data_IF_018388989128
#
_entry.id   IF_018388989128
#
_cell.length_a   1.000
_cell.length_b   1.000
_cell.length_c   1.000
_cell.angle_alpha   90.00
_cell.angle_beta   90.00
_cell.angle_gamma   90.00
#
_symmetry.space_group_name_H-M   'P 1'
#
loop_
_entity.id
_entity.type
_entity.pdbx_description
1 polymer ?
#
# COMPACT_ATOMS: atom_id res chain seq x y z
N UNK A 1 -38.73 18.83 31.39
CA UNK A 1 -40.46 17.74 31.30
C UNK A 1 -40.70 18.02 29.98
N UNK A 2 -41.10 16.77 29.56
CA UNK A 2 -41.96 16.53 27.69
C UNK A 2 -42.66 17.69 27.48
N UNK A 3 -42.84 18.23 26.55
CA UNK A 3 -43.90 18.75 25.64
C UNK A 3 -43.16 18.18 23.93
N UNK A 4 -44.65 17.18 23.48
CA UNK A 4 -44.60 17.00 22.22
C UNK A 4 -46.38 17.64 21.79
N UNK A 5 -46.07 17.76 20.05
CA UNK A 5 -47.42 18.29 19.22
C UNK A 5 -47.97 19.50 19.69
N UNK A 6 -49.10 19.77 18.59
CA UNK A 6 -49.32 19.38 17.15
C UNK A 6 -49.23 20.34 15.70
N UNK A 7 -49.85 19.94 14.71
CA UNK A 7 -50.46 20.41 13.35
C UNK A 7 -49.48 21.72 12.56
N UNK A 8 -49.97 21.67 11.44
CA UNK A 8 -51.12 21.58 10.24
C UNK A 8 -50.13 20.87 9.17
N UNK A 9 -50.54 20.48 7.95
CA UNK A 9 -52.16 20.01 6.68
C UNK A 9 -51.56 21.24 5.87
N UNK A 10 -51.93 20.39 4.44
CA UNK A 10 -52.33 21.12 3.14
C UNK A 10 -51.84 20.29 2.45
N UNK A 11 -53.46 19.27 2.00
CA UNK A 11 -54.35 19.06 1.09
C UNK A 11 -54.01 19.13 -0.50
N UNK A 12 -55.11 17.85 -0.70
CA UNK A 12 -55.31 17.77 -2.09
C UNK A 12 -56.02 18.34 -2.89
N UNK A 13 -56.12 18.53 -4.62
CA UNK A 13 -57.72 18.01 -4.51
C UNK A 13 -57.53 16.82 -6.07
N UNK A 14 -58.29 15.79 -6.26
CA UNK A 14 -58.50 15.27 -7.26
C UNK A 14 -59.77 15.59 -8.02
N UNK A 15 -59.39 15.73 -9.85
CA UNK A 15 -60.52 15.53 -10.29
C UNK A 15 -60.25 15.16 -11.94
N UNK A 16 -61.14 14.12 -12.50
CA UNK A 16 -61.45 13.72 -13.46
C UNK A 16 -60.53 12.47 -14.24
N UNK A 17 -61.31 11.29 -14.81
CA UNK A 17 -61.73 11.10 -15.62
C UNK A 17 -61.77 9.63 -15.51
N UNK A 18 -63.47 9.11 -16.19
CA UNK A 18 -63.07 7.75 -16.23
C UNK A 18 -63.51 7.95 -18.00
N UNK A 19 -62.51 6.92 -18.33
CA UNK A 19 -63.06 6.24 -19.93
C UNK A 19 -61.99 5.50 -20.68
N UNK A 20 -62.28 4.09 -21.19
CA UNK A 20 -61.59 3.11 -21.62
C UNK A 20 -60.91 3.68 -23.28
N UNK A 21 -59.34 3.08 -23.24
CA UNK A 21 -59.26 1.98 -23.95
C UNK A 21 -58.37 1.09 -23.96
N UNK A 22 -58.73 -0.44 -24.11
CA UNK A 22 -57.93 -1.31 -24.15
C UNK A 22 -56.91 -1.41 -24.90
N UNK A 23 -55.72 -1.15 -24.17
CA UNK A 23 -54.66 -1.56 -24.96
C UNK A 23 -54.36 -2.79 -25.18
N UNK A 24 -54.18 -3.47 -25.73
CA UNK A 24 -54.07 -4.81 -26.18
C UNK A 24 -52.64 -5.25 -25.89
N UNK A 25 -52.76 -6.15 -25.04
CA UNK A 25 -51.15 -6.80 -24.77
C UNK A 25 -50.49 -7.61 -26.28
N UNK A 26 -51.26 -7.70 -26.76
CA UNK A 26 -50.74 -8.17 -28.22
C UNK A 26 -49.73 -7.28 -28.98
N UNK A 27 -50.21 -6.17 -28.94
CA UNK A 27 -48.91 -4.89 -29.71
C UNK A 27 -47.79 -5.09 -28.81
N UNK A 28 -47.74 -5.11 -27.54
CA UNK A 28 -46.27 -5.68 -27.30
C UNK A 28 -45.40 -6.93 -27.38
N UNK A 29 -46.38 -7.99 -27.54
CA UNK A 29 -45.92 -8.86 -27.73
C UNK A 29 -45.18 -9.31 -29.17
N UNK A 30 -45.79 -8.96 -29.90
CA UNK A 30 -45.66 -7.84 -31.56
C UNK A 30 -44.30 -7.14 -32.13
N UNK A 31 -44.42 -6.11 -31.01
CA UNK A 31 -42.61 -5.50 -31.39
C UNK A 31 -42.11 -6.00 -30.81
N UNK A 32 -41.91 -6.79 -29.72
CA UNK A 32 -41.14 -8.07 -29.00
C UNK A 32 -40.49 -9.11 -29.80
N UNK A 33 -41.56 -9.43 -30.68
CA UNK A 33 -41.31 -10.83 -31.42
C UNK A 33 -40.63 -10.14 -32.99
N UNK A 34 -40.88 -8.79 -33.17
CA UNK A 34 -39.90 -8.40 -34.68
C UNK A 34 -38.80 -7.99 -33.87
N UNK A 35 -38.50 -7.28 -32.82
CA UNK A 35 -37.19 -6.99 -32.43
C UNK A 35 -36.46 -8.42 -32.17
N UNK A 36 -37.02 -9.65 -31.58
CA UNK A 36 -36.35 -10.52 -32.11
C UNK A 36 -35.74 -11.30 -32.88
N UNK A 37 -37.14 -11.38 -34.27
CA UNK A 37 -36.68 -11.43 -35.50
C UNK A 37 -35.29 -10.65 -35.95
N UNK A 38 -35.19 -9.24 -35.72
CA UNK A 38 -34.08 -8.58 -35.92
C UNK A 38 -33.01 -8.38 -35.30
N UNK A 39 -32.75 -8.89 -34.10
CA UNK A 39 -31.78 -9.64 -33.37
C UNK A 39 -30.83 -10.61 -34.57
N UNK A 40 -30.42 -9.75 -35.25
CA UNK A 40 -28.71 -10.97 -36.16
C UNK A 40 -28.59 -11.76 -34.80
N UNK A 41 -27.66 -12.59 -34.93
CA UNK A 41 -26.79 -13.15 -33.46
C UNK A 41 -25.08 -12.29 -34.11
N UNK A 42 -24.99 -11.29 -33.43
CA UNK A 42 -24.37 -10.69 -33.22
C UNK A 42 -23.29 -12.12 -33.24
N UNK A 43 -21.91 -12.21 -33.95
CA UNK A 43 -20.98 -12.87 -34.07
C UNK A 43 -20.57 -12.10 -32.73
N UNK A 44 -20.39 -12.78 -31.88
CA UNK A 44 -19.38 -12.33 -30.41
C UNK A 44 -17.98 -12.66 -31.59
N UNK A 45 -17.24 -11.70 -32.21
CA UNK A 45 -15.79 -12.17 -32.82
C UNK A 45 -15.26 -12.25 -31.68
N UNK A 46 -14.61 -13.85 -31.58
CA UNK A 46 -13.18 -14.51 -30.77
C UNK A 46 -12.29 -13.51 -30.81
N UNK A 47 -11.60 -12.36 -29.98
CA UNK A 47 -10.67 -12.17 -29.79
C UNK A 47 -9.74 -12.81 -29.49
N UNK A 48 -8.92 -12.75 -30.67
CA UNK A 48 -7.61 -13.79 -30.46
C UNK A 48 -6.95 -12.78 -29.55
N UNK A 49 -6.32 -13.73 -28.38
CA UNK A 49 -5.58 -13.24 -27.48
C UNK A 49 -4.88 -14.85 -26.55
N UNK A 50 -3.55 -13.98 -27.24
CA UNK A 50 -1.97 -14.77 -26.40
C UNK A 50 -2.22 -14.66 -25.27
N UNK A 51 -1.56 -15.35 -24.26
CA UNK A 51 -0.96 -15.12 -22.87
C UNK A 51 0.38 -15.62 -23.04
N UNK A 52 0.91 -14.14 -22.12
CA UNK A 52 2.55 -13.81 -21.64
C UNK A 52 2.71 -14.03 -20.69
N UNK A 53 3.56 -15.65 -19.42
CA UNK A 53 3.29 -15.25 -17.88
C UNK A 53 4.90 -14.74 -17.74
N UNK A 54 5.79 -13.98 -17.11
CA UNK A 54 6.53 -13.74 -16.75
C UNK A 54 7.03 -14.18 -15.54
N UNK A 55 8.30 -14.97 -14.95
CA UNK A 55 8.50 -14.94 -13.97
C UNK A 55 9.75 -14.82 -13.54
N UNK A 56 10.15 -13.74 -12.72
CA UNK A 56 11.37 -13.10 -12.68
C UNK A 56 12.20 -13.72 -11.18
N UNK A 57 13.24 -14.37 -11.60
CA UNK A 57 14.20 -15.33 -10.55
C UNK A 57 15.78 -14.48 -10.54
N UNK A 58 16.31 -14.88 -9.52
CA UNK A 58 17.65 -13.94 -9.23
C UNK A 58 18.56 -14.30 -10.29
N UNK A 59 18.14 -15.23 -11.00
CA UNK A 59 19.73 -15.82 -12.11
C UNK A 59 19.02 -15.62 -13.85
N UNK A 60 17.34 -14.99 -13.77
CA UNK A 60 17.02 -15.25 -14.73
C UNK A 60 15.84 -15.29 -15.47
N UNK A 61 14.77 -14.21 -16.53
CA UNK A 61 13.68 -13.88 -16.36
C UNK A 61 12.94 -15.44 -17.53
N UNK A 62 12.20 -16.00 -16.85
CA UNK A 62 11.52 -16.90 -17.87
C UNK A 62 10.19 -16.07 -18.12
N UNK A 63 9.85 -16.45 -19.48
CA UNK A 63 8.99 -16.26 -20.26
C UNK A 63 7.99 -17.40 -20.94
N UNK A 64 6.69 -17.11 -20.74
CA UNK A 64 5.89 -18.39 -21.26
C UNK A 64 4.93 -17.61 -22.26
N UNK A 65 5.10 -18.08 -23.60
CA UNK A 65 4.11 -17.50 -24.27
C UNK A 65 3.22 -18.59 -24.89
N UNK A 66 2.06 -18.27 -24.56
CA UNK A 66 1.12 -19.35 -25.32
C UNK A 66 0.09 -18.75 -26.06
N UNK A 67 0.29 -19.34 -27.41
CA UNK A 67 -0.70 -19.10 -28.37
C UNK A 67 -1.79 -19.72 -29.21
N UNK A 68 -3.12 -19.46 -29.70
CA UNK A 68 -3.71 -20.17 -30.14
C UNK A 68 -3.54 -20.34 -31.31
N UNK A 69 -4.40 -21.57 -31.55
CA UNK A 69 -4.46 -22.52 -33.05
C UNK A 69 -5.19 -21.16 -33.98
N UNK A 70 -5.82 -20.39 -33.45
CA UNK A 70 -5.94 -19.34 -35.24
C UNK A 70 -4.79 -18.63 -35.51
N UNK A 71 -4.26 -17.92 -34.01
CA UNK A 71 -3.22 -17.64 -34.39
C UNK A 71 -1.90 -18.24 -34.96
N UNK A 72 -1.54 -19.90 -34.36
CA UNK A 72 -0.35 -20.43 -34.87
C UNK A 72 -0.63 -20.90 -36.39
N UNK A 73 -1.60 -20.83 -37.13
CA UNK A 73 -2.28 -20.86 -38.57
C UNK A 73 -1.57 -19.71 -39.79
N UNK A 74 -2.04 -18.29 -38.60
CA UNK A 74 -1.92 -17.29 -39.86
C UNK A 74 -0.27 -17.21 -39.22
N UNK A 75 0.75 -17.45 -38.51
CA UNK A 75 1.95 -17.24 -37.85
C UNK A 75 2.58 -17.79 -39.34
N UNK A 76 2.38 -19.46 -39.29
CA UNK A 76 3.32 -20.16 -40.04
C UNK A 76 1.87 -21.12 -40.60
N UNK A 77 1.12 -21.58 -41.80
CA UNK A 77 0.18 -22.60 -42.41
C UNK A 77 0.82 -23.64 -42.69
N UNK A 78 2.17 -23.83 -42.80
CA UNK A 78 2.51 -25.17 -42.82
C UNK A 78 2.40 -25.54 -41.64
N UNK A 79 2.07 -25.16 -40.44
CA UNK A 79 2.06 -26.12 -38.86
C UNK A 79 0.68 -27.06 -39.45
N UNK A 80 -0.36 -26.41 -39.91
CA UNK A 80 -1.64 -27.24 -40.41
C UNK A 80 -1.21 -28.27 -41.78
N UNK A 81 -0.65 -29.42 -41.43
CA UNK A 81 -0.19 -30.29 -42.54
C UNK A 81 -1.21 -31.05 -43.28
N UNK A 82 -2.57 -31.03 -42.44
CA UNK A 82 -3.72 -31.98 -43.39
C UNK A 82 -4.65 -30.69 -44.24
N UNK A 83 -4.27 -29.44 -44.13
CA UNK A 83 -5.23 -28.03 -44.51
C UNK A 83 -6.73 -28.03 -44.52
N UNK A 84 -6.57 -28.74 -43.14
CA UNK A 84 -8.25 -28.52 -42.77
C UNK A 84 -8.62 -27.47 -42.17
N UNK A 85 -7.96 -26.74 -41.72
CA UNK A 85 -7.74 -25.12 -41.14
C UNK A 85 -8.25 -25.26 -39.36
N UNK A 86 -7.86 -26.48 -38.75
CA UNK A 86 -7.86 -26.74 -37.48
C UNK A 86 -6.22 -27.43 -37.28
N UNK A 87 -5.75 -27.33 -35.88
CA UNK A 87 -4.93 -27.63 -35.54
C UNK A 87 -5.24 -28.94 -34.58
N UNK A 88 -4.56 -30.00 -34.59
CA UNK A 88 -4.41 -31.18 -33.83
C UNK A 88 -3.13 -31.24 -33.14
N UNK A 89 -3.38 -31.81 -31.71
CA UNK A 89 -2.12 -32.30 -31.05
C UNK A 89 -0.96 -32.48 -31.80
N UNK A 90 -0.95 -33.46 -32.30
CA UNK A 90 -0.15 -34.03 -32.93
C UNK A 90 0.90 -33.14 -34.44
N UNK A 91 0.17 -32.48 -35.05
CA UNK A 91 0.39 -31.07 -35.51
C UNK A 91 1.27 -30.29 -34.57
N UNK A 92 0.81 -29.60 -33.76
CA UNK A 92 1.61 -28.73 -33.19
C UNK A 92 2.79 -29.29 -32.65
N UNK A 93 3.04 -30.40 -31.96
CA UNK A 93 3.75 -31.77 -31.62
C UNK A 93 4.78 -31.40 -33.10
N UNK A 94 4.82 -31.39 -34.33
CA UNK A 94 5.40 -31.90 -35.18
C UNK A 94 6.16 -30.59 -35.15
N UNK A 95 5.65 -29.47 -35.76
CA UNK A 95 5.86 -27.94 -36.04
C UNK A 95 5.80 -27.04 -35.01
N UNK A 96 5.51 -27.46 -33.86
CA UNK A 96 5.66 -26.33 -32.60
C UNK A 96 7.35 -26.06 -32.10
N UNK A 97 8.29 -26.79 -32.45
CA UNK A 97 9.73 -26.09 -31.73
C UNK A 97 9.80 -25.29 -33.07
N UNK A 98 9.63 -26.11 -34.49
CA UNK A 98 10.75 -24.74 -35.72
C UNK A 98 9.64 -23.59 -35.52
N UNK A 99 8.56 -23.54 -35.25
CA UNK A 99 7.51 -22.27 -35.01
C UNK A 99 8.03 -21.50 -34.02
N UNK A 100 8.29 -22.17 -32.80
CA UNK A 100 9.37 -21.44 -31.61
C UNK A 100 10.27 -20.93 -31.76
N UNK A 101 11.67 -21.08 -33.12
CA UNK A 101 12.66 -20.55 -33.02
C UNK A 101 12.41 -19.67 -33.98
N UNK A 102 11.18 -19.53 -34.96
CA UNK A 102 11.14 -18.66 -35.91
C UNK A 102 10.71 -17.03 -34.78
N UNK A 103 9.45 -17.86 -34.03
CA UNK A 103 9.01 -16.83 -32.83
C UNK A 103 10.01 -16.27 -31.98
N UNK A 104 11.22 -16.58 -31.70
CA UNK A 104 12.24 -16.34 -31.10
C UNK A 104 12.95 -15.06 -31.29
N UNK A 105 13.06 -15.08 -32.64
CA UNK A 105 13.56 -13.90 -33.39
C UNK A 105 12.44 -12.56 -33.63
N UNK A 106 11.88 -12.32 -33.22
CA UNK A 106 10.33 -11.33 -33.51
C UNK A 106 10.27 -11.32 -31.45
N UNK A 107 11.26 -11.97 -30.69
CA UNK A 107 10.33 -11.29 -29.29
C UNK A 107 12.01 -10.43 -28.74
N UNK A 108 12.13 -9.46 -28.52
CA UNK A 108 13.21 -8.97 -27.83
C UNK A 108 12.65 -8.38 -26.37
N UNK A 109 13.60 -8.92 -25.42
CA UNK A 109 13.62 -8.32 -23.84
C UNK A 109 15.04 -7.02 -23.54
N UNK A 110 14.12 -6.62 -22.85
CA UNK A 110 15.27 -5.52 -22.65
C UNK A 110 15.16 -5.58 -21.19
N UNK A 111 16.73 -5.76 -20.17
CA UNK A 111 16.52 -5.97 -18.69
C UNK A 111 17.60 -4.86 -18.23
N UNK A 112 17.40 -4.14 -17.31
CA UNK A 112 17.89 -3.25 -16.80
C UNK A 112 18.85 -1.94 -17.64
N UNK A 113 18.00 -2.05 -18.97
CA UNK A 113 18.45 -1.03 -20.13
C UNK A 113 19.66 -2.33 -21.12
N UNK A 114 20.05 -3.00 -20.76
CA UNK A 114 20.69 -3.92 -21.71
C UNK A 114 19.84 -4.66 -22.54
N UNK A 115 20.07 -5.07 -23.87
CA UNK A 115 19.10 -5.59 -24.84
C UNK A 115 19.50 -7.71 -24.37
N UNK A 116 18.76 -8.35 -24.19
CA UNK A 116 18.64 -10.09 -24.59
C UNK A 116 18.03 -10.62 -25.33
N UNK A 117 18.21 -11.31 -25.77
CA UNK A 117 17.47 -12.34 -26.41
C UNK A 117 17.25 -13.23 -25.72
N UNK A 118 16.01 -13.89 -25.79
CA UNK A 118 15.44 -15.06 -25.24
C UNK A 118 15.71 -16.27 -25.45
N UNK A 119 15.62 -17.06 -25.03
CA UNK A 119 16.37 -18.23 -25.48
C UNK A 119 15.21 -19.39 -25.61
N UNK A 120 14.76 -20.14 -26.31
CA UNK A 120 13.80 -21.06 -26.33
C UNK A 120 14.44 -22.64 -25.56
N UNK A 121 13.71 -22.77 -24.34
CA UNK A 121 14.06 -24.05 -23.46
C UNK A 121 13.20 -24.84 -24.17
N UNK A 122 12.06 -24.89 -24.64
CA UNK A 122 11.06 -25.50 -24.73
C UNK A 122 9.90 -25.46 -25.34
N UNK A 123 9.04 -26.32 -26.43
CA UNK A 123 7.80 -26.08 -27.15
C UNK A 123 6.93 -26.94 -27.27
N UNK A 124 5.71 -27.00 -26.82
CA UNK A 124 4.83 -28.07 -26.40
C UNK A 124 3.49 -27.98 -26.46
N UNK A 125 2.86 -28.47 -27.06
CA UNK A 125 1.20 -28.43 -27.31
C UNK A 125 0.61 -28.62 -25.82
N UNK A 126 -0.05 -27.73 -25.38
CA UNK A 126 -1.24 -27.57 -24.19
C UNK A 126 -2.09 -27.55 -24.23
N UNK A 127 -3.24 -28.16 -23.33
CA UNK A 127 -4.83 -28.12 -23.10
C UNK A 127 -5.73 -27.31 -22.38
N UNK A 128 -6.17 -26.28 -22.47
CA UNK A 128 -6.75 -25.79 -21.65
C UNK A 128 -7.77 -26.58 -20.45
N UNK A 129 -8.16 -25.89 -19.64
CA UNK A 129 -10.14 -26.62 -18.62
C UNK A 129 -10.68 -26.57 -20.01
N UNK A 130 -11.07 -26.17 -20.67
CA UNK A 130 -12.27 -25.46 -21.64
C UNK A 130 -11.75 -26.11 -22.87
N UNK A 131 -10.61 -27.10 -23.49
CA UNK A 131 -10.23 -27.77 -24.17
C UNK A 131 -9.71 -27.00 -25.32
N UNK A 132 -9.36 -25.71 -25.10
CA UNK A 132 -8.54 -25.34 -26.37
C UNK A 132 -7.31 -25.39 -26.37
N UNK A 133 -6.87 -25.40 -27.84
CA UNK A 133 -5.27 -26.28 -27.83
C UNK A 133 -4.37 -24.71 -28.09
N UNK A 134 -3.14 -24.95 -27.25
CA UNK A 134 -2.44 -23.76 -27.44
C UNK A 134 -0.55 -24.79 -27.62
N UNK A 135 0.03 -23.65 -28.31
CA UNK A 135 1.56 -23.48 -28.22
C UNK A 135 1.64 -23.38 -26.89
N UNK A 136 2.77 -23.47 -26.12
CA UNK A 136 3.45 -23.20 -24.74
C UNK A 136 4.69 -23.60 -25.36
N UNK A 137 5.20 -21.95 -25.68
CA UNK A 137 6.62 -21.54 -25.34
C UNK A 137 7.47 -20.97 -24.31
N UNK A 138 8.51 -21.93 -24.09
CA UNK A 138 9.23 -21.32 -23.19
C UNK A 138 10.14 -20.75 -23.04
N UNK A 139 10.71 -19.66 -22.84
CA UNK A 139 11.85 -18.90 -23.16
C UNK A 139 12.55 -18.55 -21.56
N UNK A 140 14.12 -18.77 -22.14
CA UNK A 140 14.64 -17.84 -20.80
C UNK A 140 15.59 -16.96 -21.22
N UNK A 141 15.75 -15.85 -20.09
CA UNK A 141 16.52 -14.97 -20.53
C UNK A 141 17.65 -15.00 -19.17
N UNK A 142 19.10 -15.41 -19.60
CA UNK A 142 19.71 -16.06 -18.28
C UNK A 142 20.36 -14.84 -18.02
N UNK A 143 20.30 -13.94 -16.60
CA UNK A 143 20.98 -13.44 -16.12
C UNK A 143 22.42 -13.51 -15.43
N UNK A 144 23.21 -12.77 -15.36
CA UNK A 144 24.42 -13.07 -14.79
C UNK A 144 24.62 -12.83 -13.18
N UNK A 145 24.16 -12.31 -12.43
CA UNK A 145 24.47 -12.31 -10.53
C UNK A 145 23.64 -11.31 -10.19
N UNK A 146 22.28 -10.77 -10.73
CA UNK A 146 21.26 -10.46 -9.53
C UNK A 146 19.56 -10.00 -10.10
N UNK A 147 18.65 -10.01 -9.24
CA UNK A 147 17.38 -9.86 -9.75
C UNK A 147 17.39 -8.58 -10.49
N UNK A 148 16.47 -8.67 -11.46
CA UNK A 148 16.56 -7.49 -12.93
C UNK A 148 15.64 -6.22 -11.41
N UNK A 149 15.96 -4.67 -11.90
CA UNK A 149 14.90 -3.75 -11.45
C UNK A 149 14.31 -3.31 -12.27
N UNK A 150 14.78 -3.47 -13.92
CA UNK A 150 13.25 -3.27 -14.70
C UNK A 150 13.69 -3.93 -15.84
N UNK A 151 12.22 -4.57 -16.49
CA UNK A 151 11.90 -5.64 -17.60
C UNK A 151 11.15 -4.79 -18.24
N UNK A 152 11.48 -4.70 -20.18
CA UNK A 152 10.80 -4.15 -20.79
C UNK A 152 10.49 -5.33 -21.82
N UNK A 153 9.34 -6.04 -22.21
CA UNK A 153 9.09 -7.15 -22.76
C UNK A 153 8.84 -6.25 -24.46
N UNK A 154 9.22 -6.25 -25.21
CA UNK A 154 9.23 -5.93 -26.72
C UNK A 154 8.76 -6.71 -27.28
N UNK A 155 7.20 -6.46 -27.91
CA UNK A 155 6.52 -7.74 -29.10
C UNK A 155 6.28 -7.13 -29.61
N UNK A 156 6.85 -6.00 -30.38
CA UNK A 156 6.49 -5.13 -31.82
C UNK A 156 6.36 -6.12 -33.05
N UNK A 157 7.43 -6.64 -33.01
CA UNK A 157 7.41 -7.64 -34.65
C UNK A 157 6.61 -8.98 -33.84
N UNK A 158 6.20 -9.28 -33.21
CA UNK A 158 5.47 -10.31 -32.80
C UNK A 158 3.94 -9.97 -33.31
N UNK A 159 3.32 -9.10 -32.99
CA UNK A 159 2.49 -8.47 -32.74
C UNK A 159 1.37 -7.26 -33.91
N UNK A 160 2.49 -7.36 -35.02
CA UNK A 160 2.65 -7.00 -36.34
C UNK A 160 2.45 -8.18 -37.34
N UNK A 161 1.89 -7.91 -38.69
CA UNK A 161 1.83 -8.50 -39.66
C UNK A 161 2.30 -10.45 -39.45
N UNK A 162 1.75 -11.42 -39.31
CA UNK A 162 0.62 -11.46 -39.82
C UNK A 162 -0.22 -11.52 -39.01
N UNK A 163 -0.38 -11.03 -37.97
CA UNK A 163 -1.30 -11.07 -36.28
C UNK A 163 -1.82 -9.39 -37.45
N UNK A 164 -3.30 -9.36 -37.00
CA UNK A 164 -4.20 -8.09 -36.94
C UNK A 164 -4.01 -7.40 -36.20
N UNK A 165 -4.38 -6.14 -36.01
CA UNK A 165 -4.45 -5.18 -35.27
C UNK A 165 -5.48 -5.43 -33.86
N UNK A 166 -6.08 -6.14 -33.98
CA UNK A 166 -7.28 -6.39 -33.35
C UNK A 166 -6.74 -7.48 -32.34
N UNK A 167 -5.09 -8.38 -32.36
CA UNK A 167 -4.68 -9.02 -31.56
C UNK A 167 -4.27 -8.61 -30.54
N UNK A 168 -4.51 -9.67 -29.20
CA UNK A 168 -4.03 -8.78 -27.64
C UNK A 168 -3.13 -9.87 -27.09
N UNK A 169 -1.90 -9.60 -26.08
CA UNK A 169 -1.77 -10.34 -25.39
C UNK A 169 -1.80 -9.63 -24.16
N UNK A 170 -1.77 -10.91 -23.33
CA UNK A 170 -1.90 -10.17 -21.78
C UNK A 170 -1.18 -10.91 -21.25
N UNK A 171 -0.22 -9.98 -20.79
CA UNK A 171 1.22 -10.16 -19.49
C UNK A 171 0.92 -10.11 -18.47
N UNK A 172 1.38 -11.47 -17.95
CA UNK A 172 1.43 -11.30 -16.03
C UNK A 172 2.96 -11.59 -15.67
N UNK A 173 3.14 -10.22 -14.86
CA UNK A 173 4.44 -10.69 -13.81
C UNK A 173 4.45 -10.75 -13.00
N UNK A 174 5.29 -11.91 -12.54
CA UNK A 174 5.76 -12.77 -11.75
C UNK A 174 7.10 -11.79 -10.48
N UNK A 175 7.03 -11.29 -10.00
CA UNK A 175 8.71 -10.90 -9.17
C UNK A 175 8.90 -11.82 -7.98
N UNK A 176 8.51 -12.09 -6.77
CA UNK A 176 8.27 -12.76 -6.36
C UNK A 176 6.81 -13.41 -5.57
N UNK A 177 6.39 -14.60 -5.49
CA UNK A 177 5.10 -15.34 -5.28
C UNK A 177 4.61 -15.67 -6.58
N UNK A 178 3.13 -16.82 -6.46
CA UNK A 178 2.75 -17.23 -7.52
C UNK A 178 1.17 -16.35 -7.71
N UNK A 179 1.87 -15.28 -7.07
CA UNK A 179 0.39 -14.35 -7.57
C UNK A 179 1.02 -13.06 -8.55
N UNK A 180 0.34 -12.57 -9.72
CA UNK A 180 0.96 -11.68 -10.62
C UNK A 180 1.00 -10.46 -9.59
N UNK A 181 2.10 -10.02 -9.28
CA UNK A 181 2.66 -8.23 -9.34
C UNK A 181 2.14 -7.22 -10.35
N UNK A 182 1.99 -7.51 -11.79
CA UNK A 182 1.80 -6.46 -12.64
C UNK A 182 1.07 -7.28 -13.45
N UNK A 183 0.20 -6.32 -14.36
CA UNK A 183 -0.32 -6.89 -15.51
C UNK A 183 -0.43 -5.85 -16.48
N UNK A 184 -0.29 -6.40 -17.97
CA UNK A 184 -0.04 -5.35 -19.50
C UNK A 184 -0.84 -5.87 -20.47
N UNK A 185 -1.23 -5.10 -21.27
CA UNK A 185 -2.10 -5.66 -22.02
C UNK A 185 -1.37 -5.19 -23.23
N UNK A 186 -0.71 -6.07 -23.98
CA UNK A 186 0.11 -5.36 -25.33
C UNK A 186 -0.67 -5.80 -26.72
N UNK A 187 -0.55 -4.78 -27.86
CA UNK A 187 -1.17 -5.07 -28.86
C UNK A 187 -0.57 -4.23 -29.82
N UNK A 188 -0.89 -3.94 -31.03
CA UNK A 188 -0.44 -3.41 -32.01
C UNK A 188 0.02 -1.85 -32.02
N UNK A 189 -0.57 -1.21 -31.46
CA UNK A 189 -0.73 0.13 -31.25
C UNK A 189 0.07 0.37 -29.77
N UNK A 190 0.07 -0.51 -29.17
CA UNK A 190 0.90 -0.46 -27.71
C UNK A 190 2.00 -1.79 -27.42
N UNK A 191 3.10 -2.38 -27.99
CA UNK A 191 3.64 -3.48 -28.18
C UNK A 191 4.59 -3.36 -27.11
N UNK A 192 5.19 -2.72 -26.25
CA UNK A 192 6.19 -2.71 -25.75
C UNK A 192 5.51 -2.60 -24.10
N UNK A 193 5.41 -3.72 -23.44
CA UNK A 193 5.27 -3.26 -21.93
C UNK A 193 6.47 -3.37 -21.25
N UNK A 194 6.25 -1.62 -20.23
CA UNK A 194 7.40 -1.78 -19.26
C UNK A 194 7.22 -1.84 -18.13
N UNK A 195 7.90 -3.02 -17.30
CA UNK A 195 7.88 -3.46 -15.91
C UNK A 195 8.84 -2.89 -14.61
N UNK A 196 8.64 -2.15 -13.84
CA UNK A 196 9.70 -1.81 -12.83
C UNK A 196 9.47 -2.85 -11.91
N UNK A 197 10.59 -3.52 -11.77
CA UNK A 197 10.42 -5.15 -10.83
C UNK A 197 11.48 -4.81 -9.64
N UNK A 198 11.94 -3.09 -9.21
CA UNK A 198 12.20 -3.08 -8.41
C UNK A 198 12.28 -1.64 -7.97
N UNK A 199 11.42 -1.19 -6.83
CA UNK A 199 12.02 -0.25 -6.45
C UNK A 199 13.10 0.87 -6.21
N UNK A 200 14.21 1.53 -6.96
CA UNK A 200 15.29 1.52 -6.19
C UNK A 200 14.89 3.01 -5.00
N UNK A 201 15.00 2.41 -3.78
CA UNK A 201 14.99 2.87 -2.59
C UNK A 201 15.75 4.10 -3.04
N UNK A 202 16.01 5.35 -3.04
CA UNK A 202 16.63 6.41 -2.38
C UNK A 202 17.02 6.87 -1.05
N UNK A 203 18.49 5.95 -0.47
CA UNK A 203 18.35 6.13 0.75
C UNK A 203 18.48 7.49 1.28
N UNK A 204 18.74 8.70 0.31
CA UNK A 204 18.63 9.88 1.03
C UNK A 204 17.22 9.97 1.10
N UNK A 205 16.35 10.06 -0.11
CA UNK A 205 15.27 10.33 0.42
C UNK A 205 14.44 9.88 1.50
N UNK A 206 14.78 8.54 1.40
CA UNK A 206 13.73 7.41 2.51
C UNK A 206 14.44 8.38 4.08
N UNK A 207 15.61 7.86 3.88
CA UNK A 207 16.43 8.96 5.45
C UNK A 207 15.32 10.19 5.79
N UNK A 208 15.74 11.71 4.63
CA UNK A 208 15.00 12.44 4.59
C UNK A 208 13.15 12.55 5.10
N UNK A 209 12.55 11.41 4.64
CA UNK A 209 11.31 11.10 4.63
C UNK A 209 10.84 10.56 6.32
N UNK A 210 11.86 9.58 6.59
CA UNK A 210 11.50 9.35 8.12
C UNK A 210 12.24 10.75 8.61
N UNK A 211 12.88 11.37 8.73
CA UNK A 211 13.06 12.92 9.77
C UNK A 211 11.85 13.48 9.70
N UNK A 212 11.38 13.60 8.90
CA UNK A 212 10.10 14.44 8.55
C UNK A 212 8.80 13.89 9.39
N UNK A 213 8.61 12.54 9.42
CA UNK A 213 7.47 11.63 9.59
C UNK A 213 7.94 11.78 11.21
N UNK A 214 9.35 11.74 11.44
CA UNK A 214 9.01 11.92 13.06
C UNK A 214 9.01 13.33 13.79
N UNK A 215 9.27 14.05 13.07
CA UNK A 215 9.04 15.33 13.70
C UNK A 215 7.31 15.80 13.58
N UNK A 216 6.58 15.14 12.38
CA UNK A 216 5.38 15.22 12.46
C UNK A 216 4.74 14.37 13.54
N UNK A 217 5.25 13.21 13.84
CA UNK A 217 4.80 12.25 14.76
C UNK A 217 4.92 13.10 16.18
N UNK A 218 5.85 14.31 16.66
CA UNK A 218 6.10 14.76 17.77
C UNK A 218 4.65 15.61 17.60
N UNK A 219 4.43 16.36 16.98
CA UNK A 219 3.16 17.24 16.72
C UNK A 219 1.71 16.84 17.06
N UNK A 220 1.51 15.64 16.31
CA UNK A 220 0.40 15.19 15.88
C UNK A 220 -0.16 14.27 17.49
N UNK A 221 1.01 13.37 17.96
CA UNK A 221 1.07 13.15 19.20
C UNK A 221 1.27 14.06 20.72
N UNK A 222 -0.57 14.17 20.46
CA UNK A 222 -1.02 14.92 21.68
C UNK A 222 -0.24 14.43 22.78
N UNK A 223 0.21 13.59 23.39
CA UNK A 223 0.99 12.34 24.33
C UNK A 223 2.13 13.14 24.57
N UNK A 224 2.93 12.91 23.32
CA UNK A 224 4.66 13.60 23.15
C UNK A 224 4.43 14.93 23.75
N UNK A 225 3.57 15.42 22.93
CA UNK A 225 3.35 17.09 24.09
C UNK A 225 2.92 17.32 25.23
N UNK A 226 1.60 16.84 25.53
CA UNK A 226 1.43 16.90 27.19
C UNK A 226 2.39 16.34 28.17
N UNK A 227 3.08 15.14 27.80
CA UNK A 227 4.19 14.61 28.77
C UNK A 227 5.60 15.85 28.71
N UNK A 228 5.87 16.11 27.51
CA UNK A 228 7.04 17.26 27.44
C UNK A 228 6.69 18.07 28.06
N UNK A 229 5.43 18.79 27.76
CA UNK A 229 4.99 20.21 28.55
C UNK A 229 5.10 19.81 30.00
N UNK A 230 4.75 18.71 30.49
CA UNK A 230 4.30 18.51 31.74
C UNK A 230 5.77 18.24 32.47
N UNK A 231 7.01 18.05 31.93
CA UNK A 231 8.47 18.33 32.64
C UNK A 231 9.41 19.20 32.80
N UNK A 232 8.63 19.96 31.54
CA UNK A 232 9.56 21.41 31.51
C UNK A 232 9.05 22.44 32.63
N UNK A 233 7.51 22.39 32.38
CA UNK A 233 6.61 23.56 33.06
C UNK A 233 7.57 24.19 34.70
N UNK A 234 7.84 23.20 35.24
CA UNK A 234 8.90 23.51 36.73
C UNK A 234 9.89 24.44 36.33
N UNK A 235 10.75 24.48 35.50
CA UNK A 235 11.60 25.72 35.28
C UNK A 235 13.04 25.00 34.95
N UNK A 236 13.06 23.71 34.56
CA UNK A 236 14.36 23.08 34.18
C UNK A 236 15.37 24.28 33.66
N UNK A 237 17.05 24.22 34.50
CA UNK A 237 17.88 24.50 33.20
C UNK A 237 18.28 24.12 32.01
N UNK A 238 18.91 24.21 31.18
CA UNK A 238 18.77 23.65 29.69
C UNK A 238 19.92 22.38 29.59
N UNK A 239 20.67 22.20 30.92
CA UNK A 239 21.58 20.64 30.95
C UNK A 239 20.49 19.67 31.51
N UNK A 240 19.71 20.33 32.31
CA UNK A 240 19.49 18.54 33.55
C UNK A 240 17.94 18.15 31.56
N UNK A 241 17.33 19.35 31.29
CA UNK A 241 16.33 19.26 30.22
C UNK A 241 16.84 18.92 29.18
N UNK A 242 18.04 18.54 28.56
CA UNK A 242 19.18 17.52 27.30
C UNK A 242 18.57 16.35 27.93
N UNK A 243 19.21 16.35 29.08
CA UNK A 243 19.43 14.75 29.58
C UNK A 243 18.12 14.10 30.08
N UNK A 244 17.11 14.61 30.44
CA UNK A 244 15.93 14.13 30.18
C UNK A 244 14.79 13.64 29.31
N UNK A 245 15.31 14.60 28.45
CA UNK A 245 14.91 14.78 26.64
C UNK A 245 15.40 13.38 25.33
N UNK A 246 16.68 13.17 26.00
CA UNK A 246 17.60 12.62 25.22
C UNK A 246 17.39 11.01 26.02
N UNK A 247 17.26 10.85 27.56
CA UNK A 247 17.11 9.97 28.36
C UNK A 247 15.73 9.21 27.75
N UNK A 248 14.44 9.63 27.44
CA UNK A 248 13.20 9.45 26.75
C UNK A 248 13.45 8.82 25.26
N UNK A 249 14.04 9.83 24.78
CA UNK A 249 14.65 9.48 22.82
C UNK A 249 15.27 7.96 22.78
N UNK A 250 16.35 8.18 23.48
CA UNK A 250 17.42 6.45 23.70
C UNK A 250 16.21 5.21 24.04
N UNK A 251 15.70 5.87 25.52
CA UNK A 251 14.17 4.63 25.74
C UNK A 251 13.17 4.02 24.51
N UNK A 252 12.89 5.20 24.11
CA UNK A 252 12.01 5.22 23.23
C UNK A 252 12.36 4.85 21.87
N UNK A 253 13.57 4.54 21.01
CA UNK A 253 14.17 3.99 19.97
C UNK A 253 14.32 2.42 20.54
N UNK A 254 14.83 2.72 21.47
CA UNK A 254 15.08 0.77 21.56
C UNK A 254 13.42 0.08 21.25
N UNK A 255 12.25 0.67 22.37
CA UNK A 255 11.45 -0.29 22.06
C UNK A 255 10.68 0.01 20.60
N UNK A 256 10.62 0.93 20.09
CA UNK A 256 9.85 1.03 18.87
C UNK A 256 11.09 0.33 17.69
N UNK A 257 11.96 0.10 17.98
CA UNK A 257 13.07 -0.80 17.44
C UNK A 257 12.84 -2.20 17.35
N UNK A 258 12.23 -2.77 18.70
CA UNK A 258 12.61 -4.09 19.26
C UNK A 258 10.73 -4.70 18.88
N UNK A 259 9.72 -3.45 18.58
CA UNK A 259 7.93 -3.66 18.06
C UNK A 259 8.20 -3.97 16.45
N UNK A 260 8.81 -2.71 15.72
CA UNK A 260 9.36 -2.71 14.09
C UNK A 260 10.26 -4.51 14.33
N UNK A 261 10.84 -4.68 14.56
CA UNK A 261 11.26 -5.76 14.39
C UNK A 261 10.60 -6.93 14.78
N UNK A 262 9.03 -6.91 15.68
CA UNK A 262 8.19 -7.63 15.84
C UNK A 262 8.90 -8.55 16.87
N UNK A 263 9.99 -8.38 17.72
CA UNK A 263 10.77 -9.22 18.33
C UNK A 263 9.86 -9.09 20.15
N UNK A 264 8.61 -7.90 20.26
CA UNK A 264 7.96 -7.73 21.42
C UNK A 264 6.49 -7.25 20.51
N UNK A 265 5.68 -7.95 20.88
CA UNK A 265 4.05 -7.25 20.44
C UNK A 265 3.20 -7.18 21.61
N UNK A 266 3.00 -5.96 21.88
CA UNK A 266 2.31 -5.65 22.89
C UNK A 266 0.38 -4.91 22.44
N UNK A 267 -0.45 -5.66 23.21
CA UNK A 267 -2.03 -4.77 22.77
C UNK A 267 -1.64 -3.31 22.85
N UNK A 268 -1.97 -2.97 21.95
CA UNK A 268 -2.20 -1.23 21.68
C UNK A 268 -3.37 -0.65 22.78
N UNK A 269 -4.05 -0.93 23.74
CA UNK A 269 -4.93 -0.37 24.64
C UNK A 269 -4.00 -0.73 25.86
N UNK A 270 -3.22 -1.61 26.18
CA UNK A 270 -2.74 -1.50 27.41
C UNK A 270 -0.83 -0.61 27.05
N UNK A 271 -0.72 -0.24 26.16
CA UNK A 271 0.45 0.62 25.83
C UNK A 271 -0.17 2.23 25.77
N UNK A 272 -0.90 2.30 25.41
CA UNK A 272 -1.81 3.65 25.34
C UNK A 272 -2.08 3.78 26.84
N UNK A 273 -2.88 2.76 27.45
CA UNK A 273 -3.06 3.11 29.21
C UNK A 273 -1.51 3.59 30.07
N UNK A 274 -0.76 2.67 29.94
CA UNK A 274 0.55 3.11 29.59
C UNK A 274 0.80 4.59 29.54
N UNK A 275 0.95 5.22 28.38
CA UNK A 275 1.28 6.40 27.96
C UNK A 275 0.80 7.48 29.02
N UNK A 276 -1.06 7.18 28.89
CA UNK A 276 -1.60 8.13 29.82
C UNK A 276 -1.03 8.20 31.10
N UNK A 277 -0.94 6.78 32.09
CA UNK A 277 -0.68 6.89 32.98
C UNK A 277 0.89 7.82 33.54
N UNK A 278 1.98 7.19 31.95
CA UNK A 278 3.01 8.21 32.48
C UNK A 278 2.93 9.97 32.73
N UNK A 279 1.81 10.06 31.71
CA UNK A 279 1.98 11.99 31.73
C UNK A 279 1.15 12.09 33.42
N UNK A 280 -0.17 11.43 33.57
CA UNK A 280 -1.18 11.65 34.27
C UNK A 280 0.19 11.88 36.21
N UNK A 281 1.27 10.85 36.04
CA UNK A 281 1.94 10.59 36.80
C UNK A 281 3.02 11.63 36.88
N UNK A 282 3.96 12.46 35.87
CA UNK A 282 4.51 13.23 35.77
C UNK A 282 3.83 14.61 36.02
N UNK A 283 2.61 14.69 36.00
CA UNK A 283 1.68 16.22 36.24
C UNK A 283 1.45 15.97 37.68
N UNK A 284 0.85 14.83 37.99
CA UNK A 284 1.08 14.72 39.80
C UNK A 284 1.89 14.34 40.59
N UNK A 285 3.96 14.60 39.91
CA UNK A 285 4.80 14.74 40.30
C UNK A 285 4.95 15.69 40.76
N UNK A 286 4.55 16.81 39.66
CA UNK A 286 4.71 18.19 39.74
C UNK A 286 4.30 18.96 40.83
N UNK A 287 2.92 18.93 41.77
CA UNK A 287 2.54 18.93 42.83
C UNK A 287 3.31 19.34 44.07
N UNK A 288 4.49 18.31 44.22
CA UNK A 288 4.70 17.85 45.35
C UNK A 288 6.77 18.17 45.08
N UNK A 289 7.17 17.69 43.82
CA UNK A 289 8.65 17.30 43.80
C UNK A 289 8.89 18.45 42.86
N UNK A 290 9.95 19.53 42.92
CA UNK A 290 10.17 20.70 42.21
C UNK A 290 11.81 20.50 41.64
N UNK A 291 12.38 19.19 42.05
CA UNK A 291 13.67 18.92 41.76
C UNK A 291 13.83 17.82 40.26
N UNK A 292 15.16 18.44 39.46
CA UNK A 292 14.89 17.42 38.04
C UNK A 292 15.92 16.36 37.92
N UNK A 293 16.81 16.19 39.36
CA UNK A 293 18.14 15.58 39.47
C UNK A 293 16.96 13.90 39.24
N UNK A 294 16.32 13.26 39.55
CA UNK A 294 15.87 11.96 39.23
C UNK A 294 14.91 11.67 37.88
N UNK A 295 14.40 12.68 37.31
CA UNK A 295 13.69 13.02 36.07
C UNK A 295 14.05 12.08 35.02
N UNK A 296 14.96 11.96 34.61
CA UNK A 296 15.96 11.22 33.88
C UNK A 296 15.60 10.24 33.72
N UNK A 297 15.87 9.35 35.03
CA UNK A 297 15.66 8.11 35.14
C UNK A 297 13.66 7.69 34.81
N UNK A 298 12.81 8.65 35.65
CA UNK A 298 11.68 8.29 35.18
C UNK A 298 11.78 8.59 33.88
N UNK A 299 11.82 9.64 33.50
CA UNK A 299 11.55 9.56 31.78
C UNK A 299 12.15 8.74 30.95
N UNK A 300 13.34 8.11 31.56
CA UNK A 300 13.77 6.36 30.28
C UNK A 300 12.96 5.60 30.92
N UNK A 301 12.72 5.47 31.52
CA UNK A 301 11.59 4.14 31.94
C UNK A 301 10.49 4.26 31.50
N UNK A 302 9.43 5.49 30.88
CA UNK A 302 8.52 5.82 30.56
C UNK A 302 8.53 5.99 29.09
N UNK A 303 9.53 6.24 28.43
CA UNK A 303 10.49 6.23 27.00
C UNK A 303 10.00 5.23 26.35
N UNK A 304 10.43 3.72 27.52
CA UNK A 304 9.83 2.21 27.03
C UNK A 304 8.61 2.27 26.93
N UNK A 305 7.80 2.54 27.35
CA UNK A 305 6.30 2.03 27.11
C UNK A 305 5.73 3.34 26.05
N UNK A 306 6.11 4.54 25.74
CA UNK A 306 6.09 5.53 24.79
C UNK A 306 6.55 4.53 23.60
N UNK A 307 7.45 4.33 23.15
CA UNK A 307 7.91 3.76 21.93
C UNK A 307 7.18 2.42 21.38
N UNK A 308 6.48 1.87 22.18
CA UNK A 308 5.32 0.55 21.99
C UNK A 308 4.04 1.24 21.01
N UNK A 309 4.00 2.54 21.17
CA UNK A 309 2.67 3.15 20.71
C UNK A 309 2.86 3.63 19.69
N UNK A 310 3.97 3.74 18.31
CA UNK A 310 3.79 3.97 16.96
C UNK A 310 4.11 2.62 16.04
N UNK A 311 4.31 1.49 17.14
CA UNK A 311 4.84 0.05 16.83
C UNK A 311 3.69 -0.35 15.33
N UNK A 312 2.34 0.31 15.53
CA UNK A 312 1.32 -0.10 14.23
C UNK A 312 1.51 0.58 13.11
N UNK A 313 1.56 1.71 13.46
CA UNK A 313 1.72 2.78 12.20
C UNK A 313 2.86 2.41 11.30
N UNK A 314 4.03 1.79 12.20
CA UNK A 314 5.07 1.15 11.20
C UNK A 314 4.47 -0.11 10.53
N UNK A 315 4.34 -0.57 11.00
CA UNK A 315 4.07 -1.89 10.32
C UNK A 315 2.85 -1.63 8.53
N UNK A 316 1.88 -0.68 9.52
CA UNK A 316 1.41 -0.64 7.80
C UNK A 316 2.09 0.38 6.43
N UNK A 317 3.19 1.06 6.67
CA UNK A 317 4.31 1.50 6.19
C UNK A 317 4.95 0.41 4.78
N UNK A 318 4.97 -0.77 5.63
CA UNK A 318 5.29 -2.58 4.36
C UNK A 318 6.64 -1.87 4.08
N UNK A 319 7.61 -1.16 4.69
CA UNK A 319 8.83 -0.89 4.92
C UNK A 319 9.69 -2.61 3.94
N UNK A 320 10.39 -2.31 3.09
CA UNK A 320 11.49 -3.62 3.06
C UNK A 320 12.19 -3.70 4.08
N UNK A 321 12.72 -4.80 4.28
CA UNK A 321 13.59 -5.22 5.59
C UNK A 321 14.96 -4.46 5.38
N UNK A 322 15.27 -4.09 4.00
CA UNK A 322 16.41 -3.57 3.75
C UNK A 322 15.91 -2.36 4.24
N UNK A 323 17.13 -0.83 4.76
CA UNK A 323 17.08 0.17 5.50
C UNK A 323 16.44 0.39 6.36
N UNK A 324 15.38 -0.44 6.63
CA UNK A 324 14.48 -0.37 8.32
C UNK A 324 15.31 0.56 9.06
N UNK A 325 15.92 -0.29 9.91
CA UNK A 325 17.33 0.16 10.99
C UNK A 325 17.70 1.50 10.80
N UNK A 326 18.62 2.27 9.42
CA UNK A 326 18.46 3.34 9.17
C UNK A 326 17.12 4.05 9.45
N UNK A 327 16.05 4.18 9.05
CA UNK A 327 15.10 4.50 8.53
C UNK A 327 14.23 5.06 10.38
N UNK A 328 14.83 3.74 10.71
CA UNK A 328 14.36 3.81 12.56
C UNK A 328 15.39 5.04 12.90
N UNK A 329 16.57 4.60 12.87
CA UNK A 329 17.40 5.82 13.19
C UNK A 329 16.54 7.48 13.27
N UNK A 330 16.20 7.60 11.49
CA UNK A 330 15.87 9.10 10.64
C UNK A 330 14.98 9.40 11.60
N UNK A 331 13.90 8.59 11.82
CA UNK A 331 12.46 8.67 12.15
C UNK A 331 12.78 9.18 14.13
N UNK A 332 14.20 8.76 14.55
CA UNK A 332 14.55 9.36 15.41
C UNK A 332 14.86 10.65 16.39
N UNK A 333 15.56 10.60 14.94
CA UNK A 333 16.35 12.26 14.99
C UNK A 333 15.09 13.56 14.74
N UNK A 334 14.02 12.73 13.54
CA UNK A 334 13.62 13.58 13.64
C UNK A 334 12.15 13.92 15.07
N UNK A 335 11.90 12.70 15.76
CA UNK A 335 11.41 12.63 16.96
C UNK A 335 12.38 14.27 18.58
N UNK A 336 13.63 13.67 17.90
CA UNK A 336 14.48 14.87 18.69
C UNK A 336 14.17 16.54 18.25
N UNK A 337 14.39 16.23 16.95
CA UNK A 337 14.33 18.02 16.51
C UNK A 337 12.65 18.28 17.00
N UNK A 338 11.82 17.82 16.66
CA UNK A 338 10.17 18.07 17.17
C UNK A 338 10.52 18.49 18.52
N UNK A 339 10.89 17.58 19.41
CA UNK A 339 10.92 17.85 21.21
C UNK A 339 11.81 19.38 21.19
N UNK A 340 12.70 19.49 20.68
CA UNK A 340 13.48 20.73 20.77
C UNK A 340 12.67 21.85 20.23
N UNK A 341 12.20 22.02 19.50
CA UNK A 341 10.75 22.89 18.35
C UNK A 341 10.04 23.06 19.79
N UNK A 342 9.60 22.39 19.86
CA UNK A 342 8.21 22.60 21.11
C UNK A 342 8.80 23.52 22.28
N UNK A 343 9.91 22.58 22.91
CA UNK A 343 10.85 22.94 23.89
C UNK A 343 11.05 24.41 23.71
N UNK A 344 11.80 24.96 22.32
CA UNK A 344 11.87 26.30 21.89
C UNK A 344 10.61 27.35 22.17
N UNK A 345 9.70 27.00 21.61
CA UNK A 345 8.15 27.84 21.43
C UNK A 345 7.71 27.94 23.35
N UNK A 346 7.75 26.84 24.11
CA UNK A 346 7.06 26.83 25.40
C UNK A 346 7.69 27.35 27.02
N UNK A 347 9.56 27.44 26.52
CA UNK A 347 10.44 27.61 27.34
C UNK A 347 10.11 29.03 27.46
N UNK A 348 10.27 29.75 26.73
CA UNK A 348 10.06 31.68 26.83
C UNK A 348 9.05 31.94 27.72
N UNK A 349 8.08 31.58 27.16
CA UNK A 349 6.84 31.44 28.35
C UNK A 349 6.64 31.24 29.37
N UNK A 350 7.50 29.69 30.50
CA UNK A 350 7.75 29.66 31.51
C UNK A 350 8.96 30.39 32.02
N UNK A 351 10.15 30.90 31.44
CA UNK A 351 11.13 31.57 31.81
C UNK A 351 10.86 33.08 32.11
N UNK A 352 9.41 33.66 31.61
CA UNK A 352 8.78 35.03 31.47
C UNK A 352 7.69 34.83 32.69
N UNK A 353 7.22 33.52 32.99
CA UNK A 353 6.33 33.60 34.13
C UNK A 353 7.34 33.49 35.65
N UNK A 354 8.57 32.73 35.44
CA UNK A 354 9.39 32.44 36.74
C UNK A 354 9.66 33.96 36.96
N UNK A 355 10.48 34.76 35.91
CA UNK A 355 10.58 36.24 36.30
C UNK A 355 9.63 36.95 37.00
N UNK A 356 8.29 37.06 36.75
CA UNK A 356 7.09 37.95 37.17
C UNK A 356 6.67 36.82 38.80
N UNK A 357 7.33 35.74 39.00
CA UNK A 357 6.74 34.94 39.84
C UNK A 357 5.19 34.49 39.93
N UNK A 358 5.07 34.14 38.97
CA UNK A 358 3.94 33.52 38.48
C UNK A 358 4.10 32.14 38.23
N UNK A 359 5.70 31.63 38.34
CA UNK A 359 5.71 30.15 38.39
C UNK A 359 5.26 29.00 38.77
N UNK A 360 4.58 28.92 40.04
CA UNK A 360 3.97 28.48 40.85
C UNK A 360 2.75 28.07 40.29
N UNK A 361 1.66 29.33 40.21
CA UNK A 361 0.50 28.65 39.31
C UNK A 361 0.57 28.45 38.42
N UNK A 362 1.32 28.98 37.36
CA UNK A 362 1.89 28.55 36.13
C UNK A 362 1.84 26.47 36.40
N UNK A 363 3.03 26.43 36.98
CA UNK A 363 3.08 24.54 36.96
C UNK A 363 1.88 24.02 37.90
N UNK A 364 0.94 24.62 38.78
CA UNK A 364 -0.13 23.87 39.48
C UNK A 364 -1.23 23.97 38.43
N UNK A 365 -0.89 24.89 37.72
CA UNK A 365 -2.44 25.13 36.49
C UNK A 365 -1.91 24.04 35.36
N UNK A 366 -0.85 24.41 34.99
CA UNK A 366 -0.69 23.74 33.45
C UNK A 366 -0.84 21.70 34.15
N UNK A 367 -0.52 21.39 34.99
CA UNK A 367 0.02 20.44 35.78
C UNK A 367 -1.60 19.70 35.83
N UNK A 368 -2.06 20.12 36.91
CA UNK A 368 -3.98 20.10 36.51
C UNK A 368 -4.54 19.66 35.51
N UNK A 369 -4.45 20.71 34.41
CA UNK A 369 -5.01 20.73 33.21
C UNK A 369 -4.35 19.22 32.89
N UNK A 370 -2.92 18.77 32.20
CA UNK A 370 -2.40 18.10 31.98
C UNK A 370 -2.98 16.25 32.50
N UNK A 371 -2.70 16.48 34.37
CA UNK A 371 -3.64 15.88 34.96
C UNK A 371 -5.01 14.99 34.62
N UNK A 372 -5.74 15.57 34.49
CA UNK A 372 -6.95 15.84 34.12
C UNK A 372 -6.99 15.12 32.71
N UNK A 373 -6.42 15.42 31.45
CA UNK A 373 -6.35 14.94 30.37
C UNK A 373 -5.62 13.71 30.68
N UNK A 374 -4.39 13.42 31.02
CA UNK A 374 -3.59 12.20 31.47
C UNK A 374 -4.66 10.88 32.06
N UNK A 375 -5.37 11.33 33.53
CA UNK A 375 -6.72 10.68 34.09
C UNK A 375 -7.39 10.01 33.16
N UNK A 376 -7.63 11.46 32.50
CA UNK A 376 -9.24 10.82 31.33
C UNK A 376 -8.76 9.89 30.05
N UNK A 377 -7.78 10.02 29.49
CA UNK A 377 -7.21 9.43 28.83
C UNK A 377 -7.12 7.91 29.10
N UNK A 378 -6.36 7.73 30.28
CA UNK A 378 -6.10 6.09 30.77
C UNK A 378 -7.52 5.81 30.85
N UNK A 379 -8.53 6.05 31.64
CA UNK A 379 -9.74 5.80 31.88
C UNK A 379 -10.38 5.39 30.99
N UNK A 380 -10.14 6.00 29.42
CA UNK A 380 -10.82 5.70 27.95
C UNK A 380 -10.57 4.99 27.85
N UNK A 381 -8.86 4.22 27.97
CA UNK A 381 -8.23 3.29 27.41
C UNK A 381 -8.28 2.09 28.27
N UNK A 382 -8.93 2.01 29.36
CA UNK A 382 -8.69 0.99 30.37
C UNK A 382 -9.86 0.55 30.17
N UNK A 383 -11.62 1.36 30.05
CA UNK A 383 -12.38 0.72 30.20
C UNK A 383 -13.52 0.67 28.64
N UNK A 384 -12.39 0.95 27.87
CA UNK A 384 -12.68 0.84 26.26
C UNK A 384 -14.00 1.81 25.62
N UNK A 385 -14.00 3.04 26.30
CA UNK A 385 -14.51 4.01 25.90
C UNK A 385 -14.28 5.08 24.73
N UNK A 386 -15.19 5.78 24.22
CA UNK A 386 -14.90 6.73 23.08
C UNK A 386 -15.50 7.88 23.84
N UNK A 387 -14.77 8.77 24.56
CA UNK A 387 -15.95 10.22 24.58
C UNK A 387 -14.47 11.44 24.41
N UNK A 388 -13.28 11.04 24.63
CA UNK A 388 -12.58 12.33 23.37
C UNK A 388 -12.65 12.10 22.60
N UNK A 389 -12.39 13.21 21.61
CA UNK A 389 -12.43 13.18 20.54
C UNK A 389 -10.92 13.04 20.11
N UNK A 390 -9.93 12.01 20.50
CA UNK A 390 -8.34 11.56 20.07
C UNK A 390 -8.71 10.20 19.20
#
# INVERSE_FOLDING_TARGET
>A
MKTMSPWHRCVSPVHHLRQSSGISLGRWFGLAAILLIHARPGAAHEINTSYSVVSVRSDSVRLILSIDEADLIRLDPQIDVNGDGLLYRDEVRGGGEAMALKLQDRLSTEVDGEPHTPEMLSAAPEVDVDGNLFLRIVYDVPLADEPPATLVLDLEKFLQAPLLDEHKNLVRVFVASDQPELLAVLSASSPVGRFQLREEVDLLAQVMHFVWLGVEHIFIGYDHIMFLAALIVIGSRLGPLVKIVSAFTVAHSITLILAALEIVSLPTRWVEAGIALSIAYVALENFWIRGASHRWMLTFAFGFVHGFGFANVLRDLGLPSQGLVPSLLAFNVGVEIGQVVIVAILLPGILWAAKHGHQQRLVQVASAVILLFGVGWFVERVFDLSYMPI
#
